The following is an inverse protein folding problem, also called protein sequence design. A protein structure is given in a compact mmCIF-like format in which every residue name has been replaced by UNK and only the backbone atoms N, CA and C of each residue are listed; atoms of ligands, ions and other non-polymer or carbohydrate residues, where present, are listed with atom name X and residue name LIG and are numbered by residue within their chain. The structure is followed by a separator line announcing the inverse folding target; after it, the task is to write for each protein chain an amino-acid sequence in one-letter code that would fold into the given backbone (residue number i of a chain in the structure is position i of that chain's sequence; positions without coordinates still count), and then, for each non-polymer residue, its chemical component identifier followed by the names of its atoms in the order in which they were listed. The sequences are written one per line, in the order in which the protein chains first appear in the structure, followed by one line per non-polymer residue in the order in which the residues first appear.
data_IF_731006916054
#
_entry.id   IF_731006916054
#
_cell.length_a   1.000
_cell.length_b   1.000
_cell.length_c   1.000
_cell.angle_alpha   90.00
_cell.angle_beta   90.00
_cell.angle_gamma   90.00
#
_symmetry.space_group_name_H-M   'P 1'
#
loop_
_entity.id
_entity.type
_entity.pdbx_description
1 polymer ?
#
# COMPACT_ATOMS: atom_id res chain seq x y z
N UNK A 1 4.64 -9.98 -10.33
CA UNK A 1 4.93 -9.11 -9.29
C UNK A 1 3.71 -8.59 -9.34
N UNK A 2 3.80 -7.59 -7.87
CA UNK A 2 2.88 -6.66 -7.50
C UNK A 2 3.24 -5.61 -7.62
N UNK A 3 3.30 -4.66 -8.39
CA UNK A 3 3.51 -3.09 -7.86
C UNK A 3 3.05 -2.25 -6.99
N UNK A 4 3.92 -1.47 -6.05
CA UNK A 4 3.16 -0.96 -4.67
C UNK A 4 3.21 0.39 -4.52
N UNK A 5 2.34 1.06 -4.18
CA UNK A 5 2.95 2.87 -3.95
C UNK A 5 2.25 2.69 -2.45
N UNK A 6 3.25 3.20 -2.07
CA UNK A 6 3.22 3.60 -0.10
C UNK A 6 2.78 4.85 -0.03
N UNK A 7 1.46 5.02 0.66
CA UNK A 7 0.76 6.19 1.36
C UNK A 7 1.86 7.45 2.14
N UNK A 8 2.17 8.41 2.32
CA UNK A 8 2.71 9.23 2.22
C UNK A 8 3.33 9.05 3.71
N UNK A 9 2.38 8.60 4.68
CA UNK A 9 2.98 8.13 6.36
C UNK A 9 3.79 7.27 6.07
N UNK A 10 4.20 6.42 5.04
CA UNK A 10 5.32 5.47 5.25
C UNK A 10 6.82 6.39 4.47
N UNK A 11 7.89 6.15 5.16
CA UNK A 11 9.16 6.43 4.78
C UNK A 11 9.36 6.02 3.11
N UNK A 12 10.24 6.84 2.72
CA UNK A 12 11.14 6.69 1.37
C UNK A 12 12.16 5.73 1.84
N UNK A 13 12.20 4.99 3.29
CA UNK A 13 13.40 4.04 3.23
C UNK A 13 12.60 2.66 3.15
N UNK A 14 11.74 2.65 3.16
CA UNK A 14 10.76 1.47 3.19
C UNK A 14 11.04 1.04 1.50
N UNK A 15 10.35 1.86 0.78
CA UNK A 15 10.22 2.04 -0.74
C UNK A 15 11.50 1.64 -1.10
N UNK A 16 12.76 1.92 -0.60
CA UNK A 16 14.21 2.16 -0.64
C UNK A 16 14.80 0.54 -0.73
N UNK A 17 14.30 0.00 0.56
CA UNK A 17 14.59 -1.18 0.99
C UNK A 17 13.96 -2.28 -0.08
N UNK A 18 12.99 -2.52 0.10
CA UNK A 18 12.12 -2.79 -1.11
C UNK A 18 12.47 -2.57 -2.33
N UNK A 19 12.98 -1.66 -3.24
CA UNK A 19 13.37 -1.64 -4.73
C UNK A 19 14.76 -2.39 -4.52
N UNK A 20 15.45 -2.42 -3.60
CA UNK A 20 16.76 -3.22 -3.02
C UNK A 20 16.88 -4.39 -3.52
N UNK A 21 15.61 -5.20 -2.97
CA UNK A 21 15.31 -6.37 -2.99
C UNK A 21 14.47 -6.75 -4.34
N UNK A 22 14.51 -5.89 -5.59
CA UNK A 22 14.01 -6.19 -6.70
C UNK A 22 12.73 -6.07 -6.88
N UNK A 23 11.90 -5.43 -5.84
CA UNK A 23 10.18 -5.14 -5.95
C UNK A 23 10.01 -3.91 -6.62
N UNK A 24 8.73 -3.71 -6.94
CA UNK A 24 8.49 -2.55 -7.88
C UNK A 24 7.93 -1.65 -6.53
N UNK A 25 8.59 -0.74 -5.94
CA UNK A 25 7.71 0.27 -4.84
C UNK A 25 7.85 1.62 -4.91
N UNK A 26 7.36 2.45 -5.60
CA UNK A 26 7.17 4.13 -5.19
C UNK A 26 6.46 4.52 -3.69
N UNK A 27 7.44 5.42 -3.20
CA UNK A 27 6.93 6.40 -1.44
C UNK A 27 5.86 7.54 -2.42
N UNK A 28 4.89 7.69 -1.97
CA UNK A 28 4.42 8.64 -2.20
C UNK A 28 4.93 10.59 -1.67
N UNK A 29 5.87 10.01 -0.51
CA UNK A 29 6.50 11.34 0.02
C UNK A 29 7.39 11.46 -0.92
N UNK A 30 8.19 10.82 -1.60
CA UNK A 30 8.76 11.15 -2.74
C UNK A 30 8.79 11.51 -4.06
N UNK A 31 7.46 11.47 -4.23
CA UNK A 31 6.72 12.25 -5.72
C UNK A 31 5.76 13.68 -5.38
N UNK A 32 6.34 14.56 -5.84
CA UNK A 32 5.50 16.17 -5.29
C UNK A 32 4.48 15.75 -5.55
N UNK A 33 3.90 15.31 -6.23
CA UNK A 33 2.73 15.26 -7.21
C UNK A 33 2.05 14.89 -6.13
N UNK A 34 2.36 13.59 -5.48
CA UNK A 34 1.57 12.98 -4.51
C UNK A 34 1.41 13.05 -2.97
N UNK A 35 2.24 13.95 -2.48
CA UNK A 35 2.42 14.58 -0.95
C UNK A 35 0.86 15.39 -1.09
N UNK A 36 0.13 15.65 -0.09
CA UNK A 36 -0.64 16.12 0.54
C UNK A 36 -2.10 16.01 -0.64
N UNK A 37 -2.14 14.60 -1.77
CA UNK A 37 -3.77 14.45 -1.96
C UNK A 37 -4.56 13.53 -1.16
N UNK A 38 -5.33 13.72 -1.05
CA UNK A 38 -6.79 13.32 -0.29
C UNK A 38 -6.50 11.73 -0.43
N UNK A 39 -7.51 11.00 0.26
CA UNK A 39 -7.22 9.86 0.53
C UNK A 39 -8.20 9.17 -1.02
N UNK A 40 -8.79 8.98 -1.29
CA UNK A 40 -9.70 9.23 -3.30
C UNK A 40 -8.99 9.45 -3.86
N UNK A 41 -8.07 10.56 -3.86
CA UNK A 41 -7.24 11.29 -5.20
C UNK A 41 -6.04 10.15 -5.11
N UNK A 42 -5.21 9.62 -3.59
CA UNK A 42 -3.78 8.98 -3.67
C UNK A 42 -4.69 7.56 -4.55
N UNK A 43 -5.90 6.88 -4.04
CA UNK A 43 -5.84 5.88 -4.13
C UNK A 43 -6.47 5.58 -5.88
N UNK A 44 -6.97 6.64 -6.55
CA UNK A 44 -7.02 6.38 -7.50
C UNK A 44 -6.07 6.87 -8.77
N UNK A 45 -5.10 7.39 -7.87
CA UNK A 45 -3.56 7.74 -8.60
C UNK A 45 -3.02 6.26 -8.72
N UNK A 46 -3.20 5.55 -7.60
CA UNK A 46 -2.36 4.24 -7.46
C UNK A 46 -3.22 2.88 -8.94
N UNK A 47 -4.35 3.27 -9.07
CA UNK A 47 -5.07 2.88 -9.61
C UNK A 47 -5.02 2.83 -10.75
N UNK A 48 -4.87 3.93 -11.53
CA UNK A 48 -4.43 4.46 -12.74
C UNK A 48 -2.81 4.04 -13.18
N UNK A 49 -1.95 3.89 -11.92
CA UNK A 49 -0.73 3.25 -12.37
C UNK A 49 -0.48 2.09 -12.56
N UNK A 50 -2.08 1.53 -11.79
CA UNK A 50 -1.97 -0.26 -11.70
C UNK A 50 -0.82 -0.95 -10.59
N UNK A 51 -0.83 0.00 -9.72
CA UNK A 51 -0.25 0.29 -8.68
C UNK A 51 -0.72 -0.30 -7.53
N UNK A 52 -0.84 -1.78 -6.37
CA UNK A 52 -1.36 -1.66 -5.09
C UNK A 52 -1.12 -0.20 -4.14
N UNK A 53 -2.24 -0.05 -3.57
CA UNK A 53 -1.82 1.02 -2.54
C UNK A 53 -1.66 0.41 -1.19
N UNK A 54 -0.37 0.68 -0.33
CA UNK A 54 -0.34 0.76 0.90
C UNK A 54 -0.47 1.65 2.02
N UNK A 55 -1.25 1.35 2.84
CA UNK A 55 -2.14 2.73 3.85
C UNK A 55 -2.03 1.89 5.12
N UNK A 56 -1.88 2.71 6.33
CA UNK A 56 -2.41 2.48 7.67
C UNK A 56 -3.71 2.66 8.12
N UNK A 57 -3.83 3.71 7.37
CA UNK A 57 -5.31 4.36 7.39
C UNK A 57 -6.78 3.48 7.22
N UNK A 58 -6.66 2.50 7.62
CA UNK A 58 -7.84 1.54 7.63
C UNK A 58 -9.08 2.17 7.49
N UNK A 59 -9.55 3.09 8.38
CA UNK A 59 -10.80 3.55 8.40
C UNK A 59 -11.03 4.40 7.47
N UNK A 60 -10.76 4.77 6.66
CA UNK A 60 -11.06 5.68 6.12
C UNK A 60 -10.92 5.15 4.71
N UNK A 61 -9.63 4.13 4.34
CA UNK A 61 -9.80 3.38 2.62
C UNK A 61 -10.77 2.33 2.64
N UNK A 62 -11.18 1.55 3.80
CA UNK A 62 -12.54 0.57 3.59
C UNK A 62 -13.87 1.51 2.90
N UNK A 63 -14.21 2.36 3.43
CA UNK A 63 -14.93 3.39 2.54
C UNK A 63 -15.26 3.11 1.46
N UNK A 64 -13.76 3.62 1.12
CA UNK A 64 -13.50 3.82 -0.58
C UNK A 64 -13.25 2.59 -1.50
N UNK A 65 -13.07 1.50 -0.83
CA UNK A 65 -13.39 0.15 -1.38
C UNK A 65 -15.04 0.25 -1.36
N UNK A 66 -15.67 0.30 -0.82
CA UNK A 66 -16.80 -0.04 -0.73
C UNK A 66 -17.39 0.75 -1.68
N UNK A 67 -17.35 1.94 -1.79
CA UNK A 67 -17.43 3.30 -3.01
C UNK A 67 -17.11 2.20 -4.36
N UNK A 68 -16.08 1.74 -4.60
CA UNK A 68 -15.61 1.46 -5.74
C UNK A 68 -16.41 0.37 -6.39
N UNK A 69 -16.74 -0.98 -5.08
CA UNK A 69 -17.44 -1.90 -5.66
C UNK A 69 -18.89 -1.29 -5.77
N UNK A 70 -19.74 -0.57 -5.24
CA UNK A 70 -20.87 0.00 -5.48
C UNK A 70 -20.92 0.22 -6.73
N UNK A 71 -19.85 1.28 -7.73
CA UNK A 71 -20.17 1.68 -8.97
C UNK A 71 -19.37 0.69 -10.02
N UNK A 72 -19.38 -0.75 -9.31
CA UNK A 72 -18.86 -1.57 -10.33
C UNK A 72 -17.61 -1.83 -10.42
N UNK A 73 -16.63 -0.79 -9.65
CA UNK A 73 -15.08 -0.47 -10.46
C UNK A 73 -14.22 -0.81 -10.00
N UNK A 74 -13.26 -1.49 -9.89
CA UNK A 74 -11.87 -1.91 -9.19
C UNK A 74 -10.90 -0.93 -9.44
N UNK A 75 -10.30 -0.70 -8.00
CA UNK A 75 -8.94 -0.29 -7.74
C UNK A 75 -7.79 -1.34 -8.02
N UNK A 76 -6.96 -1.02 -7.53
CA UNK A 76 -5.83 -1.93 -8.48
C UNK A 76 -5.17 -2.69 -7.11
N UNK A 77 -5.60 -2.86 -6.06
CA UNK A 77 -5.38 -3.46 -4.55
C UNK A 77 -5.22 -2.65 -3.22
N UNK A 78 -5.71 -2.77 -2.18
CA UNK A 78 -5.56 -2.16 -1.19
C UNK A 78 -4.85 -3.36 0.04
N UNK A 79 -3.48 -2.74 0.51
CA UNK A 79 -3.14 -2.97 1.20
C UNK A 79 -2.97 -2.93 2.61
N UNK A 80 -3.73 -2.74 3.62
CA UNK A 80 -4.02 -2.33 5.09
C UNK A 80 -2.84 -3.03 5.79
N UNK A 81 -2.14 -1.94 6.74
CA UNK A 81 -1.38 -2.24 7.30
C UNK A 81 -2.10 -1.72 8.97
N UNK A 82 -2.34 -2.63 9.68
CA UNK A 82 -3.26 -2.14 11.11
C UNK A 82 -2.28 -1.74 12.28
N UNK A 83 -2.59 -0.87 12.97
CA UNK A 83 -1.53 -0.28 13.95
C UNK A 83 -1.73 -1.24 14.81
N UNK A 84 -2.79 -2.24 15.00
CA UNK A 84 -2.67 -3.80 15.93
C UNK A 84 -1.26 -4.74 15.95
N UNK A 85 -1.24 -4.68 14.78
CA UNK A 85 -0.38 -6.02 13.92
C UNK A 85 1.41 -4.86 13.50
N UNK A 86 1.01 -3.69 13.87
CA UNK A 86 2.07 -3.20 13.15
C UNK A 86 2.23 -1.91 14.26
N UNK A 87 2.29 -1.47 15.77
CA UNK A 87 2.65 -0.30 16.34
C UNK A 87 3.60 0.39 15.59
N UNK A 88 3.60 1.66 15.73
CA UNK A 88 4.05 2.79 15.16
C UNK A 88 5.20 3.17 16.20
N UNK A 89 6.36 1.96 16.41
CA UNK A 89 7.02 2.32 17.38
C UNK A 89 8.29 2.12 16.71
N UNK A 90 9.28 2.02 17.34
CA UNK A 90 11.04 1.75 16.62
C UNK A 90 11.10 0.60 15.55
N UNK A 91 10.15 -0.48 16.06
CA UNK A 91 10.17 -1.54 15.14
C UNK A 91 9.28 -1.50 13.87
N UNK A 92 8.91 -0.35 13.72
CA UNK A 92 7.53 -0.12 12.54
C UNK A 92 8.16 -0.21 11.29
N UNK A 93 9.46 0.41 11.05
CA UNK A 93 9.50 0.87 9.69
C UNK A 93 10.43 -0.90 9.22
N UNK A 94 11.25 -1.49 9.99
CA UNK A 94 11.85 -2.68 9.65
C UNK A 94 10.46 -3.75 9.62
N UNK A 95 9.44 -3.89 10.65
CA UNK A 95 8.30 -5.31 10.68
C UNK A 95 7.65 -5.06 9.37
N UNK A 96 7.26 -3.47 8.57
CA UNK A 96 6.71 -3.39 7.76
C UNK A 96 7.22 -4.03 6.21
N UNK A 97 8.54 -3.51 6.07
CA UNK A 97 9.75 -4.21 5.10
C UNK A 97 9.68 -5.31 5.02
N UNK A 98 9.40 -6.13 6.36
CA UNK A 98 9.46 -7.74 6.21
C UNK A 98 8.60 -8.31 5.92
N UNK A 99 7.16 -7.69 5.94
CA UNK A 99 5.98 -8.09 5.68
C UNK A 99 5.99 -8.22 4.50
N UNK A 100 6.09 -6.90 3.51
CA UNK A 100 5.74 -6.69 2.71
C UNK A 100 6.77 -7.20 1.82
N UNK A 101 8.20 -7.67 1.89
CA UNK A 101 8.44 -8.48 1.45
C UNK A 101 8.23 -10.09 1.41
N UNK A 102 8.05 -10.33 2.43
CA UNK A 102 7.10 -11.60 2.07
C UNK A 102 6.31 -11.81 1.54
N UNK A 103 4.87 -10.68 1.36
CA UNK A 103 3.96 -10.67 0.72
C UNK A 103 4.51 -10.38 -0.98
N UNK A 104 5.01 -10.19 -1.15
CA UNK A 104 5.80 -9.37 -2.65
C UNK A 104 6.35 -10.79 -3.16
N UNK A 105 7.31 -11.60 -1.92
CA UNK A 105 7.91 -12.86 -3.17
C UNK A 105 6.89 -14.12 -3.14
N UNK A 106 5.65 -14.11 -2.88
CA UNK A 106 4.63 -15.12 -2.93
C UNK A 106 4.42 -15.39 -4.45
N UNK A 107 4.14 -16.11 -4.96
CA UNK A 107 3.36 -16.36 -6.53
C UNK A 107 2.20 -15.37 -6.96
N UNK A 108 1.14 -15.63 -5.67
CA UNK A 108 0.20 -14.50 -6.04
C UNK A 108 0.09 -13.10 -6.24
N UNK A 109 -0.37 -12.66 -7.25
CA UNK A 109 -0.40 -11.27 -7.40
C UNK A 109 -1.61 -10.81 -6.77
N UNK A 110 -1.55 -9.16 -6.32
CA UNK A 110 -2.72 -8.54 -5.71
C UNK A 110 -3.33 -8.17 -7.01
N UNK A 111 -4.91 -8.85 -7.00
CA UNK A 111 -5.79 -8.86 -8.39
C UNK A 111 -6.49 -7.41 -7.73
N UNK A 112 -6.71 -7.06 -9.06
CA UNK A 112 -7.83 -5.88 -8.89
C UNK A 112 -8.94 -5.89 -8.08
N UNK A 113 -9.55 -4.87 -7.03
CA UNK A 113 -10.09 -4.84 -5.99
C UNK A 113 -10.16 -5.75 -5.01
N UNK A 114 -8.95 -6.17 -4.68
CA UNK A 114 -8.64 -6.78 -3.36
C UNK A 114 -8.32 -5.71 -2.78
N UNK A 115 -8.73 -6.33 -1.23
CA UNK A 115 -8.47 -5.71 0.05
C UNK A 115 -7.86 -6.75 1.30
N UNK A 116 -6.25 -6.68 1.51
CA UNK A 116 -5.69 -7.48 2.27
C UNK A 116 -5.09 -6.47 3.49
N UNK A 117 -5.49 -7.49 4.72
CA UNK A 117 -4.41 -7.00 5.49
C UNK A 117 -3.44 -7.20 5.82
N UNK A 118 -2.28 -6.47 5.75
CA UNK A 118 -0.76 -7.12 5.99
C UNK A 118 -0.54 -8.03 7.38
N UNK A 119 -0.35 -9.09 6.92
CA UNK A 119 0.12 -10.24 8.30
C UNK A 119 1.65 -9.82 8.37
N UNK A 120 1.78 -9.82 9.41
CA UNK A 120 3.05 -10.03 10.24
C UNK A 120 3.65 -11.09 9.35
N UNK A 121 4.91 -10.82 8.68
CA UNK A 121 5.97 -11.43 7.65
C UNK A 121 6.72 -12.13 8.63
#
# INVERSE_FOLDING_TARGET
MSPLLLDEMFSGIIAGQLRAKGHHVLAAVAGPALVGLADDQILAHATAARRALVTANVKDFIPLDARYRAASQAHAGLILVSAKTFPQDRTFTAAVISALSALLDQPSQIQPGQVLFLPRG
#
